data_IF_304430512878
#
_entry.id   IF_304430512878
#
_cell.length_a   1.000
_cell.length_b   1.000
_cell.length_c   1.000
_cell.angle_alpha   90.00
_cell.angle_beta   90.00
_cell.angle_gamma   90.00
#
_symmetry.space_group_name_H-M   'P 1'
#
loop_
_entity.id
_entity.type
_entity.pdbx_description
1 polymer ?
#
# COMPACT_ATOMS: atom_id res chain seq x y z
N UNK A 1 8.35 -33.06 36.50
CA UNK A 1 8.91 -32.40 35.70
C UNK A 1 8.30 -31.10 34.95
N UNK A 2 8.68 -30.05 34.94
CA UNK A 2 8.37 -28.73 34.77
C UNK A 2 8.65 -28.21 34.10
N UNK A 3 8.55 -27.92 32.49
CA UNK A 3 9.64 -27.22 31.81
C UNK A 3 9.40 -25.76 31.21
N UNK A 4 9.66 -24.99 32.45
CA UNK A 4 9.01 -23.10 31.62
C UNK A 4 10.49 -22.88 30.57
N UNK A 5 10.17 -22.57 29.49
CA UNK A 5 10.96 -22.24 28.52
C UNK A 5 10.65 -20.70 28.51
N UNK A 6 11.74 -19.80 29.32
CA UNK A 6 11.97 -18.43 29.28
C UNK A 6 12.75 -18.53 28.05
N UNK A 7 12.36 -17.58 27.23
CA UNK A 7 12.66 -16.99 25.88
C UNK A 7 13.44 -15.51 25.88
N UNK A 8 15.11 -15.67 26.65
CA UNK A 8 15.50 -14.43 26.50
C UNK A 8 16.09 -13.84 25.16
N UNK A 9 15.53 -12.53 25.47
CA UNK A 9 15.67 -11.43 23.97
C UNK A 9 17.20 -11.01 24.08
N UNK A 10 18.20 -11.44 23.06
CA UNK A 10 19.34 -10.95 23.34
C UNK A 10 19.85 -9.23 22.62
N UNK A 11 18.91 -8.21 23.33
CA UNK A 11 19.62 -6.82 22.52
C UNK A 11 21.03 -7.17 22.77
N UNK A 12 21.36 -6.85 21.62
CA UNK A 12 22.90 -6.25 21.08
C UNK A 12 23.38 -4.54 20.53
N UNK A 13 23.04 -4.22 22.45
CA UNK A 13 23.63 -2.65 22.22
C UNK A 13 25.09 -2.13 21.88
N UNK A 14 25.23 -2.21 20.30
CA UNK A 14 26.59 -2.43 20.74
C UNK A 14 26.88 -0.15 20.54
N UNK A 15 27.27 -0.30 21.75
CA UNK A 15 27.19 1.31 22.15
C UNK A 15 29.10 1.28 22.87
N UNK A 16 29.91 2.37 22.23
CA UNK A 16 31.01 2.69 22.56
C UNK A 16 31.93 2.00 22.59
N UNK A 17 33.35 2.78 22.13
CA UNK A 17 34.54 2.82 22.21
C UNK A 17 35.66 3.50 21.24
N UNK A 18 36.01 4.56 21.05
CA UNK A 18 37.30 5.34 20.84
C UNK A 18 37.83 4.10 21.33
N UNK A 19 39.23 3.54 21.02
CA UNK A 19 40.44 3.62 21.38
C UNK A 19 41.67 4.00 20.68
N UNK A 20 41.82 5.09 20.78
CA UNK A 20 43.27 5.75 19.69
C UNK A 20 44.46 5.28 21.13
N UNK A 21 45.48 4.53 21.39
CA UNK A 21 46.56 4.84 20.20
C UNK A 21 47.74 4.39 20.72
N UNK A 22 48.89 3.64 19.74
CA UNK A 22 50.19 3.63 20.14
C UNK A 22 51.23 4.00 19.10
N UNK A 23 51.72 4.90 19.32
CA UNK A 23 53.07 5.24 18.64
C UNK A 23 53.45 5.67 16.66
N UNK A 24 52.96 6.73 16.47
CA UNK A 24 53.70 7.36 15.23
C UNK A 24 53.04 8.45 14.47
N UNK A 25 54.11 9.56 15.15
CA UNK A 25 54.11 11.05 14.58
C UNK A 25 53.21 11.64 13.24
N UNK A 26 52.74 12.32 13.42
CA UNK A 26 52.66 13.34 12.40
C UNK A 26 51.24 14.08 12.19
N UNK A 27 50.84 15.39 12.47
CA UNK A 27 49.95 15.85 12.13
C UNK A 27 48.41 16.23 13.16
N UNK A 28 48.31 17.54 13.43
CA UNK A 28 47.43 17.70 14.11
C UNK A 28 46.00 17.47 13.31
N UNK A 29 44.53 17.09 13.89
CA UNK A 29 43.80 16.66 13.59
C UNK A 29 42.95 18.02 13.17
N UNK A 30 42.63 18.89 12.28
CA UNK A 30 41.15 19.87 12.38
C UNK A 30 40.11 19.45 12.82
N UNK A 31 40.38 20.24 14.16
CA UNK A 31 38.56 20.21 14.94
C UNK A 31 37.54 20.88 13.83
N UNK A 32 37.13 19.58 12.56
CA UNK A 32 35.87 19.55 12.08
C UNK A 32 35.19 18.53 12.38
N UNK A 33 34.01 18.95 13.16
CA UNK A 33 33.39 18.09 12.91
C UNK A 33 32.35 17.76 11.87
N UNK A 34 32.16 16.14 11.65
CA UNK A 34 31.59 16.13 10.47
C UNK A 34 30.30 17.00 10.27
N UNK A 35 30.05 17.31 9.09
CA UNK A 35 28.49 18.09 9.09
C UNK A 35 27.39 17.52 8.77
N UNK A 36 26.37 17.48 9.76
CA UNK A 36 25.07 16.80 9.90
C UNK A 36 24.41 16.77 7.79
N UNK A 37 24.95 16.85 6.79
CA UNK A 37 24.91 16.36 6.02
C UNK A 37 24.88 15.50 4.71
N UNK A 38 25.76 14.38 5.64
CA UNK A 38 25.85 13.26 5.29
C UNK A 38 24.99 11.93 6.27
N UNK A 39 23.29 12.54 6.42
CA UNK A 39 22.38 11.63 6.62
C UNK A 39 22.52 10.88 4.95
N UNK A 40 22.77 9.23 5.37
CA UNK A 40 22.42 8.81 3.84
C UNK A 40 21.27 8.53 3.69
N UNK A 41 20.28 9.74 2.98
CA UNK A 41 19.31 9.82 2.83
C UNK A 41 19.15 7.88 2.02
N UNK A 42 18.19 7.17 2.06
CA UNK A 42 17.81 5.98 1.95
C UNK A 42 16.70 6.37 0.75
N UNK A 43 17.42 6.63 -0.52
CA UNK A 43 16.49 6.22 -1.66
C UNK A 43 16.34 4.97 -2.23
N UNK A 44 15.04 4.12 -1.87
CA UNK A 44 14.84 3.00 -2.62
C UNK A 44 15.04 3.05 -3.69
N UNK A 45 15.68 1.84 -3.97
CA UNK A 45 15.85 1.43 -5.49
C UNK A 45 15.29 0.53 -6.38
N UNK A 46 14.31 -0.24 -5.43
CA UNK A 46 13.34 -1.19 -6.27
C UNK A 46 11.37 -0.13 -6.04
N UNK A 47 10.25 -0.53 -6.64
CA UNK A 47 9.37 -0.31 -6.38
C UNK A 47 8.74 -0.89 -5.76
N UNK A 48 8.06 -0.50 -4.62
CA UNK A 48 7.47 -1.54 -3.44
C UNK A 48 6.76 -2.64 -4.07
N UNK A 49 6.27 -3.60 -3.40
CA UNK A 49 5.62 -4.54 -3.73
C UNK A 49 3.83 -4.09 -4.45
N UNK A 50 3.42 -3.47 -3.55
CA UNK A 50 1.78 -2.82 -4.33
C UNK A 50 2.16 -2.27 -5.29
N UNK A 51 3.52 -1.72 -6.16
CA UNK A 51 3.84 -0.65 -6.88
C UNK A 51 4.39 -1.99 -8.09
N UNK A 52 5.11 -2.74 -7.67
CA UNK A 52 5.30 -4.18 -8.67
C UNK A 52 3.80 -4.52 -9.01
N UNK A 53 3.22 -4.89 -7.93
CA UNK A 53 1.25 -5.75 -8.40
C UNK A 53 0.77 -4.52 -9.59
N UNK A 54 0.91 -3.55 -9.23
CA UNK A 54 0.21 -2.35 -10.28
C UNK A 54 0.45 -2.47 -11.78
N UNK A 55 2.20 -2.50 -11.97
CA UNK A 55 2.96 -2.73 -12.79
C UNK A 55 2.65 -3.38 -13.94
N UNK A 56 2.58 -4.87 -13.07
CA UNK A 56 2.42 -5.74 -13.96
C UNK A 56 1.08 -5.94 -14.08
N UNK A 57 -0.21 -5.56 -13.20
CA UNK A 57 -1.55 -5.17 -13.88
C UNK A 57 -1.62 -4.64 -15.22
N UNK A 58 -0.83 -3.40 -14.85
CA UNK A 58 -0.80 -2.87 -16.30
C UNK A 58 -0.16 -2.95 -17.54
N UNK A 59 0.58 -3.50 -17.51
CA UNK A 59 1.94 -4.94 -18.41
C UNK A 59 0.86 -6.16 -19.04
N UNK A 60 0.36 -6.67 -18.29
CA UNK A 60 -0.35 -7.80 -18.62
C UNK A 60 -1.91 -7.43 -18.99
N UNK A 61 -2.91 -6.50 -18.90
CA UNK A 61 -3.68 -5.76 -19.20
C UNK A 61 -3.25 -5.68 -20.94
N UNK A 62 -2.02 -4.22 -20.94
CA UNK A 62 -1.55 -4.24 -22.13
C UNK A 62 -1.69 -5.45 -23.05
N UNK A 63 -0.28 -6.52 -22.60
CA UNK A 63 -0.36 -7.35 -23.50
C UNK A 63 -1.39 -8.35 -24.25
N UNK A 64 -2.25 -8.29 -23.10
CA UNK A 64 -3.50 -9.27 -23.21
C UNK A 64 -3.18 -10.75 -22.68
N UNK A 65 -2.17 -10.70 -21.87
CA UNK A 65 -2.19 -12.39 -21.46
C UNK A 65 -2.94 -12.12 -19.85
N UNK A 66 -4.52 -13.03 -20.33
CA UNK A 66 -5.42 -13.27 -19.30
C UNK A 66 -5.00 -14.24 -18.25
N UNK A 67 -4.07 -14.92 -18.23
CA UNK A 67 -3.73 -16.45 -17.57
C UNK A 67 -2.81 -15.62 -16.84
N UNK A 68 -1.97 -14.21 -17.07
CA UNK A 68 -0.98 -13.67 -16.11
C UNK A 68 -1.74 -12.46 -14.95
N UNK A 69 -2.50 -12.24 -16.02
CA UNK A 69 -3.57 -10.72 -15.26
C UNK A 69 -4.01 -11.59 -13.84
N UNK A 70 -4.97 -12.57 -14.41
CA UNK A 70 -5.78 -13.26 -13.45
C UNK A 70 -4.52 -14.02 -12.57
N UNK A 71 -3.51 -14.31 -12.42
CA UNK A 71 -2.75 -14.85 -11.09
C UNK A 71 -2.18 -13.89 -10.57
N UNK A 72 -1.94 -12.61 -11.35
CA UNK A 72 -1.20 -11.74 -10.23
C UNK A 72 -2.83 -11.13 -9.69
N UNK A 73 -3.71 -10.60 -9.86
CA UNK A 73 -4.85 -10.32 -9.56
C UNK A 73 -5.18 -10.84 -8.11
N UNK A 74 -5.03 -12.02 -8.14
CA UNK A 74 -5.80 -13.07 -7.52
C UNK A 74 -4.17 -12.93 -5.90
N UNK A 75 -3.26 -13.22 -6.28
CA UNK A 75 -1.84 -13.01 -5.60
C UNK A 75 -1.79 -11.61 -4.91
N UNK A 76 -2.29 -10.53 -5.69
CA UNK A 76 -1.79 -8.96 -4.97
C UNK A 76 -3.48 -9.17 -3.80
N UNK A 77 -4.40 -9.22 -4.42
CA UNK A 77 -5.77 -9.22 -3.24
C UNK A 77 -5.77 -10.03 -2.11
N UNK A 78 -5.00 -11.54 -2.22
CA UNK A 78 -4.61 -12.43 -1.07
C UNK A 78 -3.40 -11.89 -0.23
N UNK A 79 -2.22 -11.39 -0.77
CA UNK A 79 -1.78 -10.37 0.08
C UNK A 79 -2.00 -9.30 0.83
N UNK A 80 -3.22 -8.73 0.22
CA UNK A 80 -3.90 -7.42 0.21
C UNK A 80 -2.74 -6.21 0.08
N UNK A 81 -2.15 -6.37 -1.16
CA UNK A 81 -1.14 -5.43 -1.31
C UNK A 81 -2.24 -4.41 -2.05
N UNK A 82 -3.29 -5.11 -2.91
CA UNK A 82 -4.22 -4.36 -3.57
C UNK A 82 -5.92 -4.63 -3.01
N UNK A 83 -6.46 -4.09 -2.66
CA UNK A 83 -8.10 -4.17 -3.04
C UNK A 83 -8.72 -4.13 -3.94
N UNK A 84 -9.94 -5.40 -4.29
CA UNK A 84 -10.59 -5.40 -5.37
C UNK A 84 -10.90 -3.85 -6.15
N UNK A 85 -11.44 -3.25 -5.39
CA UNK A 85 -11.58 -1.93 -5.81
C UNK A 85 -10.32 -0.57 -6.26
N UNK A 86 -9.65 -0.90 -6.02
CA UNK A 86 -8.18 -0.60 -6.88
C UNK A 86 -8.09 -1.23 -7.73
N UNK A 87 -7.94 -2.76 -7.97
CA UNK A 87 -8.24 -3.43 -9.18
C UNK A 87 -8.91 -2.92 -9.98
N UNK A 88 -10.44 -2.59 -9.56
CA UNK A 88 -11.14 -2.45 -11.21
C UNK A 88 -11.06 -0.92 -11.41
N UNK A 89 -10.12 -0.20 -10.63
CA UNK A 89 -10.00 0.62 -10.56
C UNK A 89 -8.84 1.05 -11.99
N UNK A 90 -7.66 0.45 -11.15
CA UNK A 90 -6.23 0.43 -11.94
C UNK A 90 -6.35 0.02 -13.52
N UNK A 91 -7.61 -0.80 -13.91
CA UNK A 91 -8.03 -1.57 -15.18
C UNK A 91 -8.97 -0.84 -15.84
N UNK A 92 -9.63 0.27 -15.15
CA UNK A 92 -10.32 0.67 -16.27
C UNK A 92 -9.65 2.11 -16.45
N UNK A 93 -8.98 2.52 -16.04
CA UNK A 93 -8.00 3.96 -16.45
C UNK A 93 -7.61 3.40 -17.64
N UNK A 94 -6.80 2.34 -17.47
CA UNK A 94 -5.96 1.96 -18.70
C UNK A 94 -6.82 2.19 -20.32
N UNK A 95 -8.13 2.44 -20.23
CA UNK A 95 -8.68 2.74 -21.45
C UNK A 95 -7.37 3.62 -23.00
N UNK A 96 -6.81 5.05 -22.27
CA UNK A 96 -6.23 5.58 -22.47
C UNK A 96 -5.06 4.70 -23.06
N UNK A 97 -4.40 4.26 -22.13
CA UNK A 97 -3.32 3.88 -22.25
C UNK A 97 -3.04 2.26 -22.96
N UNK A 98 -4.15 1.04 -22.48
CA UNK A 98 -4.02 0.15 -23.09
C UNK A 98 -5.40 -0.01 -24.46
N UNK A 99 -6.00 0.78 -24.23
CA UNK A 99 -7.59 0.64 -25.53
C UNK A 99 -8.72 -0.39 -25.07
N UNK A 100 -9.49 0.10 -25.39
CA UNK A 100 -11.15 0.08 -25.06
C UNK A 100 -11.09 -1.77 -25.23
N UNK A 101 -10.36 -2.56 -25.97
CA UNK A 101 -10.57 -3.69 -26.34
C UNK A 101 -9.72 -4.19 -25.07
N UNK A 102 -8.56 -4.48 -25.00
CA UNK A 102 -7.90 -4.97 -23.43
C UNK A 102 -8.17 -4.76 -22.44
N UNK A 103 -8.72 -3.15 -22.03
CA UNK A 103 -9.49 -3.44 -20.81
C UNK A 103 -10.90 -3.98 -20.71
N UNK A 104 -11.83 -3.66 -21.92
CA UNK A 104 -12.50 -4.88 -21.52
C UNK A 104 -12.32 -6.64 -21.18
N UNK A 105 -11.01 -7.01 -21.70
CA UNK A 105 -11.09 -8.22 -21.80
C UNK A 105 -10.48 -8.46 -20.65
N UNK A 106 -9.50 -7.30 -19.85
CA UNK A 106 -8.72 -7.83 -18.28
C UNK A 106 -10.40 -7.23 -17.48
N UNK A 107 -11.17 -6.63 -17.25
CA UNK A 107 -12.60 -6.75 -16.74
C UNK A 107 -13.08 -7.46 -16.78
N UNK A 108 -13.35 -8.34 -17.77
CA UNK A 108 -14.26 -9.72 -17.66
C UNK A 108 -13.19 -10.91 -17.54
N UNK A 109 -12.18 -10.96 -17.49
CA UNK A 109 -10.99 -11.96 -16.58
C UNK A 109 -11.19 -11.60 -15.03
N UNK A 110 -11.14 -10.62 -14.66
CA UNK A 110 -11.69 -9.58 -13.18
C UNK A 110 -12.60 -10.16 -13.00
N UNK A 111 -13.88 -10.14 -13.47
CA UNK A 111 -15.26 -10.59 -13.16
C UNK A 111 -15.29 -12.02 -12.93
N UNK A 112 -14.72 -12.89 -13.70
CA UNK A 112 -14.82 -14.31 -14.11
C UNK A 112 -13.83 -14.78 -12.56
N UNK A 113 -12.85 -13.85 -11.87
CA UNK A 113 -12.10 -14.41 -10.91
C UNK A 113 -13.12 -14.06 -9.85
N UNK A 114 -13.79 -12.96 -9.75
CA UNK A 114 -14.52 -12.77 -8.53
C UNK A 114 -16.09 -13.83 -8.55
N UNK A 115 -16.18 -14.33 -9.28
CA UNK A 115 -17.00 -15.99 -9.96
C UNK A 115 -16.71 -16.73 -9.02
N UNK A 116 -15.24 -17.54 -9.31
CA UNK A 116 -14.26 -18.36 -8.79
C UNK A 116 -14.42 -18.23 -7.44
N UNK A 117 -14.04 -16.48 -6.73
CA UNK A 117 -13.22 -16.29 -5.61
C UNK A 117 -14.47 -15.01 -5.33
N UNK A 118 -16.02 -15.44 -4.67
CA UNK A 118 -16.33 -14.44 -4.21
C UNK A 118 -16.21 -13.77 -3.01
N UNK A 119 -15.16 -14.01 -2.47
CA UNK A 119 -14.08 -13.48 -1.18
C UNK A 119 -13.98 -12.35 -1.99
N UNK A 120 -12.94 -12.00 -3.32
CA UNK A 120 -12.46 -11.17 -3.73
C UNK A 120 -13.85 -9.43 -4.57
N UNK A 121 -14.82 -10.53 -3.87
CA UNK A 121 -15.89 -9.69 -4.61
C UNK A 121 -16.62 -8.97 -2.74
N UNK A 122 -18.21 -9.30 -2.73
CA UNK A 122 -18.96 -8.44 -1.36
C UNK A 122 -18.28 -8.73 -0.23
N UNK A 123 -17.48 -10.27 -0.37
CA UNK A 123 -16.86 -10.94 1.12
C UNK A 123 -15.91 -10.41 0.91
N UNK A 124 -15.11 -9.50 0.66
CA UNK A 124 -13.78 -9.04 0.71
C UNK A 124 -13.54 -8.21 2.41
N UNK A 125 -14.38 -7.58 2.54
CA UNK A 125 -14.57 -7.12 4.12
C UNK A 125 -14.52 -7.69 5.18
N UNK A 126 -14.70 -9.39 5.06
CA UNK A 126 -14.79 -10.62 5.43
C UNK A 126 -13.60 -11.08 5.44
N UNK A 127 -12.56 -11.08 4.62
CA UNK A 127 -11.06 -11.57 4.63
C UNK A 127 -10.64 -10.89 5.28
N UNK A 128 -10.32 -9.86 4.72
CA UNK A 128 -9.96 -8.18 5.82
C UNK A 128 -9.43 -8.37 6.96
N UNK A 129 -9.03 -8.63 8.04
CA UNK A 129 -8.74 -8.24 9.73
C UNK A 129 -9.42 -6.72 9.83
N UNK A 130 -10.06 -6.51 10.49
CA UNK A 130 -10.62 -5.20 10.72
C UNK A 130 -9.78 -5.12 11.41
N UNK A 131 -8.81 -3.88 10.78
CA UNK A 131 -7.41 -3.23 11.78
C UNK A 131 -7.94 -2.69 12.55
N UNK A 132 -8.27 -3.13 13.84
CA UNK A 132 -8.99 -2.21 15.08
C UNK A 132 -7.64 -1.43 15.07
N UNK A 133 -7.96 -0.26 14.55
CA UNK A 133 -7.51 0.91 14.47
C UNK A 133 -6.28 1.07 15.68
N UNK A 134 -4.99 1.84 15.67
CA UNK A 134 -4.43 1.70 16.50
C UNK A 134 -4.96 2.76 17.95
N UNK A 135 -5.40 3.39 17.88
CA UNK A 135 -6.31 3.99 18.86
C UNK A 135 -7.15 2.95 19.76
N UNK A 136 -7.66 1.94 19.22
CA UNK A 136 -8.56 0.96 19.94
C UNK A 136 -7.17 -0.13 20.50
N UNK A 137 -5.87 -0.19 20.01
CA UNK A 137 -5.01 -0.66 20.75
C UNK A 137 -4.18 -0.37 21.92
N UNK A 138 -3.88 1.15 21.73
CA UNK A 138 -3.48 2.76 22.33
C UNK A 138 -4.23 3.05 23.57
N UNK A 139 -5.94 3.26 23.04
CA UNK A 139 -6.18 3.95 24.54
C UNK A 139 -8.11 3.91 24.24
N UNK A 140 -8.54 2.84 24.86
CA UNK A 140 -9.74 3.13 26.21
C UNK A 140 -9.72 2.38 26.95
N UNK A 141 -8.89 2.62 28.33
CA UNK A 141 -9.04 2.08 29.69
C UNK A 141 -10.57 2.73 30.17
N UNK A 142 -11.28 2.27 29.80
CA UNK A 142 -13.06 1.78 30.79
C UNK A 142 -13.49 0.46 29.97
N UNK A 143 -13.30 -0.45 30.60
CA UNK A 143 -14.36 -1.40 30.64
C UNK A 143 -15.40 -0.72 31.79
N UNK A 144 -16.29 -0.12 30.40
CA UNK A 144 -17.71 -0.41 30.80
C UNK A 144 -18.45 -1.80 31.03
N UNK A 145 -19.11 -2.14 32.92
CA UNK A 145 -19.40 -3.15 33.26
C UNK A 145 -20.26 -3.42 31.97
N UNK A 146 -20.59 -5.04 32.00
CA UNK A 146 -22.09 -5.12 31.96
C UNK A 146 -22.84 -4.82 33.00
N UNK A 147 -24.18 -4.10 32.43
CA UNK A 147 -25.34 -3.85 32.77
C UNK A 147 -26.48 -4.11 33.06
N UNK A 148 -26.92 -5.57 33.14
CA UNK A 148 -28.16 -6.00 32.86
C UNK A 148 -29.05 -4.88 33.52
N UNK A 149 -29.63 -4.42 33.13
CA UNK A 149 -31.13 -4.05 33.62
C UNK A 149 -31.86 -4.50 32.89
N UNK A 150 -33.20 -4.94 33.96
CA UNK A 150 -34.66 -5.60 33.34
C UNK A 150 -35.74 -4.44 33.47
N UNK A 151 -36.34 -4.55 32.59
CA UNK A 151 -37.83 -3.44 32.19
C UNK A 151 -38.40 -3.83 33.27
N UNK A 152 -39.04 -2.69 33.77
CA UNK A 152 -40.28 -2.26 34.61
C UNK A 152 -40.81 -1.05 34.16
N UNK A 153 -42.38 -0.54 34.35
CA UNK A 153 -42.91 0.34 33.93
C UNK A 153 -43.38 1.74 34.18
N UNK A 154 -43.80 2.54 33.76
CA UNK A 154 -44.69 3.74 33.34
C UNK A 154 -44.21 5.17 34.68
N UNK A 155 -43.47 6.27 34.05
CA UNK A 155 -44.36 7.64 34.35
C UNK A 155 -44.27 8.79 33.48
N UNK A 156 -44.83 9.16 32.83
CA UNK A 156 -44.91 10.23 31.94
C UNK A 156 -44.27 11.39 32.33
N UNK A 157 -43.35 11.98 31.10
CA UNK A 157 -42.94 13.37 31.57
C UNK A 157 -42.34 13.96 29.94
N UNK A 158 -42.65 14.77 29.18
CA UNK A 158 -41.93 15.67 28.48
C UNK A 158 -41.27 14.73 27.16
N UNK A 159 -41.76 14.59 26.11
CA UNK A 159 -41.24 13.96 24.64
C UNK A 159 -40.47 15.87 24.33
N UNK A 160 -39.08 15.84 24.89
CA UNK A 160 -38.01 16.70 24.43
C UNK A 160 -38.01 16.09 23.16
N UNK A 161 -38.14 16.16 22.27
CA UNK A 161 -37.48 15.92 20.80
C UNK A 161 -36.56 16.71 20.76
N UNK A 162 -34.96 16.15 21.61
CA UNK A 162 -33.58 16.27 21.50
C UNK A 162 -33.42 16.09 20.28
N UNK A 163 -34.06 17.10 19.01
CA UNK A 163 -33.20 16.56 17.93
C UNK A 163 -31.23 16.50 17.75
N UNK A 164 -30.99 15.35 18.45
CA UNK A 164 -29.46 15.14 17.78
C UNK A 164 -30.17 15.01 16.19
N UNK A 165 -29.99 16.33 15.64
CA UNK A 165 -29.09 16.35 14.34
C UNK A 165 -28.18 15.19 13.94
N UNK A 166 -29.03 13.95 13.66
CA UNK A 166 -28.00 12.68 12.93
C UNK A 166 -27.04 13.26 12.09
N UNK A 167 -25.56 13.74 12.56
CA UNK A 167 -24.81 14.09 11.70
C UNK A 167 -24.74 13.04 11.10
N UNK A 168 -24.88 12.95 9.45
CA UNK A 168 -24.62 11.90 8.33
C UNK A 168 -23.40 11.35 8.94
N UNK A 169 -23.52 9.54 8.87
CA UNK A 169 -22.43 8.58 9.34
C UNK A 169 -21.27 9.96 8.21
N UNK A 170 -19.78 9.76 8.95
CA UNK A 170 -19.00 10.49 8.60
C UNK A 170 -18.76 9.94 6.89
N UNK A 171 -19.04 10.47 6.27
CA UNK A 171 -18.48 9.26 4.96
C UNK A 171 -17.31 8.63 4.97
N UNK A 172 -17.45 7.12 4.64
CA UNK A 172 -16.53 6.33 4.80
C UNK A 172 -15.12 6.64 4.02
N UNK A 173 -13.97 6.79 4.56
CA UNK A 173 -12.97 7.26 4.14
C UNK A 173 -12.39 7.34 2.87
N UNK A 174 -12.75 8.28 1.94
CA UNK A 174 -13.04 8.62 0.17
C UNK A 174 -11.53 7.81 0.02
N UNK A 175 -10.42 7.99 0.59
CA UNK A 175 -9.39 7.77 0.31
C UNK A 175 -8.55 6.37 0.43
N UNK A 176 -9.21 5.83 0.85
CA UNK A 176 -9.22 4.43 0.30
C UNK A 176 -9.44 3.70 -1.19
N UNK A 177 -10.41 4.36 -1.36
CA UNK A 177 -11.28 3.79 -2.63
C UNK A 177 -10.55 4.06 -3.83
N UNK A 178 -9.58 4.90 -4.06
CA UNK A 178 -8.68 5.92 -5.24
C UNK A 178 -7.36 5.42 -5.35
N UNK A 179 -6.69 4.94 -6.10
CA UNK A 179 -5.29 4.86 -6.55
C UNK A 179 -4.73 5.92 -6.55
N UNK A 180 -3.63 6.21 -6.05
CA UNK A 180 -3.24 7.68 -5.54
C UNK A 180 -2.58 7.85 -7.25
N UNK A 181 -2.31 9.16 -7.33
CA UNK A 181 -1.54 9.78 -8.43
C UNK A 181 -0.58 9.38 -9.09
N UNK A 182 0.69 8.34 -8.27
CA UNK A 182 1.63 8.24 -8.72
C UNK A 182 0.80 7.04 -8.67
N UNK A 183 0.21 5.95 -8.56
CA UNK A 183 0.08 4.69 -8.68
C UNK A 183 -0.73 4.32 -10.01
N UNK A 184 -1.37 5.23 -10.52
CA UNK A 184 -2.12 5.91 -11.65
C UNK A 184 -0.88 6.16 -12.69
N UNK A 185 -0.34 6.75 -12.71
CA UNK A 185 0.79 7.33 -13.74
C UNK A 185 1.45 5.75 -13.66
N UNK A 186 1.76 4.77 -12.89
CA UNK A 186 2.40 3.82 -12.68
C UNK A 186 1.92 2.62 -13.55
N UNK A 187 0.63 2.78 -13.21
CA UNK A 187 -0.18 1.60 -13.85
C UNK A 187 0.00 1.88 -15.75
N UNK A 188 -0.29 3.43 -15.87
CA UNK A 188 -0.16 4.13 -17.34
C UNK A 188 0.84 3.68 -18.17
N UNK A 189 2.14 4.07 -17.31
CA UNK A 189 3.37 3.59 -17.61
C UNK A 189 3.64 2.34 -18.11
N UNK A 190 3.40 1.26 -17.48
CA UNK A 190 3.35 0.43 -17.46
C UNK A 190 3.11 -0.35 -18.77
N UNK A 191 1.55 0.29 -18.93
CA UNK A 191 0.58 -0.49 -19.87
C UNK A 191 0.96 0.70 -21.49
N UNK A 192 1.42 1.51 -21.20
CA UNK A 192 1.78 2.47 -22.38
C UNK A 192 3.37 1.43 -23.09
N UNK A 193 4.39 1.54 -22.03
CA UNK A 193 5.69 0.93 -22.38
C UNK A 193 5.55 -0.69 -23.18
N UNK A 194 4.75 -1.28 -22.59
CA UNK A 194 4.61 -2.59 -22.98
C UNK A 194 3.64 -2.64 -24.59
N UNK A 195 2.85 -1.70 -24.86
CA UNK A 195 2.33 -1.48 -26.43
C UNK A 195 3.11 -0.75 -26.83
N UNK A 196 3.82 -0.08 -26.68
CA UNK A 196 4.26 1.40 -27.40
C UNK A 196 5.90 1.27 -27.47
N UNK A 197 6.30 0.64 -26.74
CA UNK A 197 7.94 0.54 -26.10
C UNK A 197 8.48 1.57 -25.92
N UNK A 198 9.65 1.93 -25.81
CA UNK A 198 10.52 3.08 -25.39
C UNK A 198 10.36 4.37 -26.22
N UNK A 199 9.17 5.18 -25.99
CA UNK A 199 8.76 5.92 -27.36
C UNK A 199 8.96 7.30 -26.27
N UNK A 200 8.00 8.45 -27.27
CA UNK A 200 9.04 9.56 -26.04
C UNK A 200 7.28 9.53 -25.45
N UNK A 201 6.09 8.87 -25.51
CA UNK A 201 5.32 8.94 -24.47
C UNK A 201 5.61 8.06 -23.41
N UNK A 202 6.40 7.12 -23.39
CA UNK A 202 6.92 6.22 -22.61
C UNK A 202 7.83 7.33 -21.63
N UNK A 203 8.57 8.03 -22.09
CA UNK A 203 9.76 9.46 -21.78
C UNK A 203 8.71 10.19 -20.95
N UNK A 204 7.66 10.58 -21.92
CA UNK A 204 7.39 11.61 -20.64
C UNK A 204 6.41 10.83 -19.41
N UNK A 205 6.19 9.88 -19.79
CA UNK A 205 5.87 9.03 -17.74
C UNK A 205 6.45 9.15 -17.26
N UNK A 206 7.86 8.41 -18.07
CA UNK A 206 8.82 8.80 -16.66
C UNK A 206 9.32 10.06 -16.32
N UNK A 207 9.50 11.02 -16.89
CA UNK A 207 9.47 12.89 -16.51
C UNK A 207 8.40 12.47 -15.39
N UNK A 208 6.70 12.31 -15.45
CA UNK A 208 5.87 12.41 -14.59
C UNK A 208 5.97 11.45 -13.80
N UNK A 209 6.56 10.27 -13.37
CA UNK A 209 6.97 9.77 -12.11
C UNK A 209 7.90 10.09 -11.38
N UNK A 210 9.04 10.83 -11.93
CA UNK A 210 10.20 11.50 -11.24
C UNK A 210 9.63 12.68 -10.75
N UNK A 211 8.67 13.22 -11.16
CA UNK A 211 7.86 14.80 -10.48
C UNK A 211 6.70 14.03 -9.64
N UNK A 212 6.00 12.85 -9.57
CA UNK A 212 5.76 12.61 -8.50
C UNK A 212 5.91 12.12 -7.16
N UNK A 213 7.79 12.22 -7.80
CA UNK A 213 8.34 11.49 -6.55
C UNK A 213 9.45 10.01 -6.80
N UNK A 214 9.12 9.36 -7.70
CA UNK A 214 10.08 8.29 -7.89
C UNK A 214 11.21 8.45 -8.14
N UNK A 215 12.12 7.72 -7.13
CA UNK A 215 13.59 7.77 -8.21
C UNK A 215 14.17 7.16 -9.45
N UNK A 216 15.30 7.75 -9.54
CA UNK A 216 15.79 7.50 -11.06
C UNK A 216 16.47 5.67 -10.78
N UNK A 217 17.08 5.45 -9.77
CA UNK A 217 16.61 3.64 -9.85
C UNK A 217 15.21 2.74 -9.69
N UNK A 218 14.21 3.64 -9.08
CA UNK A 218 13.23 3.12 -9.03
C UNK A 218 12.62 3.10 -10.68
N UNK A 219 12.75 3.97 -11.59
CA UNK A 219 12.66 4.69 -12.98
C UNK A 219 13.03 3.36 -14.08
N UNK A 220 14.91 2.87 -13.26
CA UNK A 220 15.52 2.11 -14.28
C UNK A 220 14.77 0.68 -13.90
N UNK A 221 14.16 0.31 -12.15
CA UNK A 221 13.69 -1.04 -12.39
C UNK A 221 12.00 -0.95 -12.97
N UNK A 222 11.36 0.01 -12.80
CA UNK A 222 10.29 0.06 -13.54
C UNK A 222 10.52 -0.37 -15.33
N UNK A 223 11.19 -0.20 -15.76
CA UNK A 223 12.03 0.12 -17.66
C UNK A 223 12.26 -1.74 -17.23
N UNK A 224 13.22 -1.99 -16.52
CA UNK A 224 13.76 -3.67 -16.62
C UNK A 224 12.28 -4.49 -16.27
N UNK A 225 11.61 -4.16 -15.73
CA UNK A 225 9.72 -4.75 -15.71
C UNK A 225 9.32 -4.63 -16.98
N UNK A 226 9.10 -3.67 -17.84
CA UNK A 226 8.36 -3.80 -19.09
C UNK A 226 9.26 -4.34 -19.89
N UNK A 227 10.73 -4.01 -20.24
CA UNK A 227 11.31 -4.31 -21.41
C UNK A 227 12.33 -5.50 -21.46
N UNK A 228 12.39 -6.10 -20.61
CA UNK A 228 13.40 -7.44 -20.43
C UNK A 228 12.35 -8.87 -20.29
#
# INVERSE_FOLDING_TARGET
>A
MKRVLTLTLALAIVAGGYMFEANGAGEQPSKQAPSISEINIYTPKELNARQKDLVEIGRYTASGDQGALKSTIASAIERGTLTPQEVSIAIRQLYSAAGLKQMNAALATFDQLREERPEFGADYEKMVPKQTGLSALLGNGTNGAALTKQKTEEAKEGVQYNTFRMKKPKPQNRNRSRLGKLDRELVAAAALGTRVGKNNLFSASEKSLSELGLSKYQIENLESMIFE
#
